data_IF_251653316019
#
_entry.id   IF_251653316019
#
_cell.length_a   1.000
_cell.length_b   1.000
_cell.length_c   1.000
_cell.angle_alpha   90.00
_cell.angle_beta   90.00
_cell.angle_gamma   90.00
#
_symmetry.space_group_name_H-M   'P 1'
#
loop_
_entity.id
_entity.type
_entity.pdbx_description
1 polymer ?
#
# COMPACT_ATOMS: atom_id res chain seq x y z
N UNK A 1 4.86 23.69 22.84
CA UNK A 1 3.26 23.24 22.32
C UNK A 1 2.15 23.27 22.68
N UNK A 2 1.26 24.16 22.14
CA UNK A 2 -0.25 24.27 23.04
C UNK A 2 -0.83 23.15 23.13
N UNK A 3 -1.18 23.03 24.42
CA UNK A 3 -1.97 21.39 24.81
C UNK A 3 -3.08 21.06 23.65
N UNK A 4 -3.96 22.26 22.82
CA UNK A 4 -4.86 21.96 22.04
C UNK A 4 -4.45 20.97 20.84
N UNK A 5 -2.87 21.46 20.29
CA UNK A 5 -2.33 20.67 19.23
C UNK A 5 -2.12 19.54 19.70
N UNK A 6 -1.53 19.55 20.63
CA UNK A 6 -1.17 17.85 21.61
C UNK A 6 -2.56 17.13 21.30
N UNK A 7 -3.78 17.60 21.56
CA UNK A 7 -4.81 16.75 21.63
C UNK A 7 -5.21 16.71 20.40
N UNK A 8 -5.38 17.15 19.34
CA UNK A 8 -5.19 16.93 18.40
C UNK A 8 -4.59 16.15 17.47
N UNK A 9 -3.43 15.76 17.94
CA UNK A 9 -2.27 15.01 17.46
C UNK A 9 -2.44 13.44 17.69
N UNK A 10 -2.85 13.55 19.05
CA UNK A 10 -3.38 12.32 19.77
C UNK A 10 -4.60 11.82 19.15
N UNK A 11 -5.84 12.59 19.12
CA UNK A 11 -7.06 12.22 18.05
C UNK A 11 -6.70 11.55 16.57
N UNK A 12 -5.58 12.33 15.94
CA UNK A 12 -5.22 11.51 15.12
C UNK A 12 -4.39 10.41 14.71
N UNK A 13 -3.69 10.50 16.16
CA UNK A 13 -2.65 8.82 16.00
C UNK A 13 -3.73 7.38 16.37
N UNK A 14 -5.09 7.99 17.18
CA UNK A 14 -6.44 7.13 17.17
C UNK A 14 -7.02 7.20 15.93
N UNK A 15 -7.43 7.99 14.99
CA UNK A 15 -8.06 7.57 13.96
C UNK A 15 -7.25 6.92 12.66
N UNK A 16 -5.84 6.45 13.53
CA UNK A 16 -5.21 5.77 12.45
C UNK A 16 -5.50 6.58 10.90
N UNK A 17 -5.11 7.88 11.17
CA UNK A 17 -4.66 8.62 9.71
C UNK A 17 -3.21 9.54 9.03
N UNK A 18 -3.12 9.06 8.04
CA UNK A 18 -1.36 10.18 7.44
C UNK A 18 -2.31 11.51 8.04
N UNK A 19 -0.74 12.41 8.97
CA UNK A 19 -0.88 13.88 9.01
C UNK A 19 0.41 13.82 8.56
N UNK A 20 0.41 15.72 8.70
CA UNK A 20 1.79 16.20 9.17
C UNK A 20 1.49 17.10 10.25
N UNK A 21 2.73 17.57 11.69
CA UNK A 21 2.88 18.66 12.27
C UNK A 21 3.31 19.90 11.47
N UNK A 22 2.73 21.26 11.62
CA UNK A 22 3.70 22.14 10.94
C UNK A 22 3.72 22.99 12.08
N UNK A 23 4.91 23.58 11.97
CA UNK A 23 5.31 23.93 13.30
C UNK A 23 6.24 25.68 12.48
N UNK A 24 5.68 26.85 13.33
CA UNK A 24 6.63 28.02 13.13
C UNK A 24 7.55 28.26 14.23
N UNK A 25 8.80 27.93 13.56
CA UNK A 25 9.87 27.89 15.22
C UNK A 25 10.73 28.93 15.78
N UNK A 26 9.99 30.33 14.99
CA UNK A 26 10.29 31.49 15.79
C UNK A 26 8.75 32.09 16.71
N UNK A 27 7.66 31.47 16.75
CA UNK A 27 6.68 31.78 17.66
C UNK A 27 6.23 30.41 18.50
N UNK A 28 6.31 29.46 17.62
CA UNK A 28 6.03 27.81 18.41
C UNK A 28 4.57 27.82 17.89
N UNK A 29 3.89 28.46 17.00
CA UNK A 29 2.74 28.41 16.83
C UNK A 29 2.81 27.09 15.75
N UNK A 30 1.89 26.17 15.82
CA UNK A 30 1.61 24.78 14.90
C UNK A 30 0.00 24.88 14.74
N UNK A 31 -0.19 23.52 13.69
CA UNK A 31 -1.06 22.74 13.30
C UNK A 31 -1.47 21.71 12.64
N UNK A 32 -2.25 20.92 12.28
CA UNK A 32 -1.95 19.89 11.61
C UNK A 32 -2.63 19.81 10.27
N UNK A 33 -1.88 19.53 9.57
CA UNK A 33 -1.97 19.47 7.54
C UNK A 33 -2.72 17.79 7.40
N UNK A 34 -3.81 18.17 6.99
CA UNK A 34 -4.05 16.45 6.01
C UNK A 34 -4.10 16.95 4.80
N UNK A 35 -3.66 15.84 4.03
CA UNK A 35 -3.90 15.83 2.62
C UNK A 35 -5.59 16.24 2.03
N UNK A 36 -5.81 17.01 1.31
CA UNK A 36 -7.14 17.42 0.58
C UNK A 36 -8.18 18.18 1.93
N UNK A 37 -7.51 18.50 3.14
CA UNK A 37 -8.41 19.40 3.91
C UNK A 37 -8.21 20.90 3.92
N UNK A 38 -8.58 21.34 4.28
CA UNK A 38 -8.06 23.08 4.39
C UNK A 38 -7.13 23.43 5.46
N UNK A 39 -6.20 23.98 5.22
CA UNK A 39 -4.81 23.86 5.93
C UNK A 39 -5.06 25.25 6.94
N UNK A 40 -4.53 26.15 8.17
CA UNK A 40 -4.59 26.44 8.82
C UNK A 40 -4.07 28.03 8.15
N UNK A 41 -5.35 28.79 8.05
CA UNK A 41 -4.86 30.27 7.05
C UNK A 41 -2.80 31.37 7.72
N UNK A 42 -2.82 31.15 8.82
CA UNK A 42 -1.60 31.63 9.31
C UNK A 42 -0.48 30.39 8.22
N UNK A 43 -0.59 29.24 7.30
CA UNK A 43 0.00 28.45 7.00
C UNK A 43 0.09 28.01 5.19
N UNK A 44 -1.38 28.59 5.19
CA UNK A 44 -1.31 28.98 3.76
C UNK A 44 -0.60 28.78 2.20
N UNK A 45 0.15 30.03 2.71
CA UNK A 45 1.37 30.98 1.78
C UNK A 45 2.12 29.31 1.62
N UNK A 46 2.50 28.54 2.48
CA UNK A 46 3.14 27.42 2.43
C UNK A 46 2.71 26.12 1.59
N UNK A 47 1.31 26.45 1.65
CA UNK A 47 0.74 24.80 1.30
C UNK A 47 1.38 23.96 0.22
N UNK A 48 1.49 24.28 -0.97
CA UNK A 48 2.21 23.82 -1.82
C UNK A 48 3.88 23.16 -1.37
N UNK A 49 4.59 23.78 -0.36
CA UNK A 49 5.70 23.09 -0.32
C UNK A 49 5.24 22.20 1.23
N UNK A 50 4.82 22.25 1.64
CA UNK A 50 3.95 21.56 2.73
C UNK A 50 3.28 20.15 2.39
N UNK A 51 2.69 20.18 1.28
CA UNK A 51 1.99 19.08 0.35
C UNK A 51 2.90 17.93 -0.02
N UNK A 52 4.24 19.14 -1.15
CA UNK A 52 5.72 18.37 -1.59
C UNK A 52 6.15 17.47 -0.61
N UNK A 53 6.18 18.31 0.90
CA UNK A 53 7.21 17.49 2.15
C UNK A 53 6.11 16.27 2.66
N UNK A 54 5.27 16.33 2.96
CA UNK A 54 3.82 15.19 3.00
C UNK A 54 4.15 14.00 2.00
N UNK A 55 3.53 14.33 0.71
CA UNK A 55 4.00 13.12 -0.49
C UNK A 55 5.02 12.59 -0.34
N UNK A 56 6.65 13.79 -0.29
CA UNK A 56 7.98 13.15 -0.31
C UNK A 56 8.18 12.05 1.16
N UNK A 57 7.23 11.99 2.04
CA UNK A 57 7.50 11.62 3.36
C UNK A 57 8.56 12.12 3.89
N UNK A 58 9.00 13.83 3.80
CA UNK A 58 9.84 14.89 4.31
C UNK A 58 9.88 14.74 5.59
N UNK A 59 10.74 14.77 6.48
CA UNK A 59 10.41 16.16 7.56
C UNK A 59 12.08 17.13 7.18
N UNK A 60 11.38 17.82 7.65
CA UNK A 60 12.78 18.90 7.91
C UNK A 60 11.27 20.62 7.57
N UNK A 61 12.71 21.59 8.16
CA UNK A 61 12.53 23.13 7.54
C UNK A 61 12.28 22.86 5.90
N UNK A 62 11.47 23.72 5.74
CA UNK A 62 11.06 24.29 4.45
C UNK A 62 12.09 25.42 4.51
N UNK A 63 12.56 25.35 2.56
CA UNK A 63 13.94 25.63 2.27
C UNK A 63 13.39 27.75 2.52
N UNK A 64 14.60 28.73 3.14
CA UNK A 64 14.34 29.90 3.57
C UNK A 64 13.15 30.12 4.40
N UNK A 65 12.67 29.37 5.11
CA UNK A 65 11.54 29.38 6.08
C UNK A 65 12.14 29.08 7.38
N UNK A 66 11.15 29.66 8.62
CA UNK A 66 11.33 29.18 10.17
C UNK A 66 9.73 28.38 10.18
N UNK A 67 9.65 27.67 8.88
CA UNK A 67 8.25 26.65 9.09
C UNK A 67 8.78 25.04 9.00
N UNK A 68 9.06 24.47 10.20
CA UNK A 68 9.03 22.48 10.53
C UNK A 68 7.75 22.11 9.76
N UNK A 69 7.79 20.84 9.10
CA UNK A 69 7.19 19.79 8.89
C UNK A 69 7.25 18.37 9.39
N UNK A 70 6.77 17.99 10.40
CA UNK A 70 7.00 16.46 10.47
C UNK A 70 5.79 15.86 10.20
N UNK A 71 6.29 14.26 9.39
CA UNK A 71 4.83 13.82 8.64
C UNK A 71 4.70 12.29 9.56
N UNK A 72 3.55 12.42 9.84
CA UNK A 72 2.99 11.12 10.25
C UNK A 72 2.82 10.13 9.25
N UNK A 73 3.15 9.32 8.40
CA UNK A 73 2.74 8.48 7.44
C UNK A 73 2.38 7.52 7.96
N UNK A 74 0.98 6.36 7.78
CA UNK A 74 0.22 5.25 8.06
C UNK A 74 1.39 4.51 6.74
N UNK A 75 2.09 3.25 7.28
CA UNK A 75 2.36 1.91 6.34
C UNK A 75 0.94 1.50 5.26
N UNK A 76 1.61 1.35 4.09
CA UNK A 76 1.21 0.55 3.51
C UNK A 76 0.83 -0.25 3.47
N UNK A 77 -0.96 -0.55 3.29
CA UNK A 77 -1.04 -2.16 3.76
C UNK A 77 -0.83 -3.08 2.20
N UNK A 78 -0.45 -4.00 2.67
CA UNK A 78 0.30 -5.13 1.12
C UNK A 78 -0.59 -6.15 1.74
N UNK A 79 -1.46 -6.71 1.03
CA UNK A 79 -2.23 -8.08 0.63
C UNK A 79 -1.50 -9.22 -0.02
N UNK A 80 -1.00 -10.45 0.29
CA UNK A 80 -0.24 -11.27 -0.69
C UNK A 80 -1.47 -12.25 -0.17
N UNK A 81 -1.83 -12.67 -1.84
CA UNK A 81 -2.45 -13.94 -2.07
C UNK A 81 -1.82 -14.64 -2.39
N UNK A 82 -1.81 -15.91 -1.47
CA UNK A 82 -0.68 -16.73 -1.72
C UNK A 82 0.63 -16.72 -0.96
N UNK A 83 0.80 -18.12 0.23
CA UNK A 83 1.88 -18.45 0.98
C UNK A 83 3.03 -19.01 0.13
N UNK A 84 2.82 -19.09 -1.10
CA UNK A 84 4.23 -19.46 -1.63
C UNK A 84 5.69 -19.28 -1.41
N UNK A 85 6.67 -20.03 -2.30
CA UNK A 85 7.77 -19.44 -2.09
C UNK A 85 8.13 -18.54 -1.84
N UNK A 86 7.84 -17.30 -3.13
CA UNK A 86 7.97 -16.22 -3.59
C UNK A 86 7.77 -15.15 -2.27
N UNK A 87 6.49 -15.37 -1.23
CA UNK A 87 5.88 -14.75 -0.73
C UNK A 87 7.21 -14.13 0.51
N UNK A 88 7.52 -15.16 1.08
CA UNK A 88 8.71 -15.40 1.87
C UNK A 88 10.00 -14.07 1.85
N UNK A 89 10.38 -13.72 0.61
CA UNK A 89 11.44 -13.04 -0.06
C UNK A 89 10.54 -11.84 -0.23
N UNK A 90 9.03 -11.54 -0.83
CA UNK A 90 8.85 -10.78 -0.64
C UNK A 90 7.92 -9.83 0.77
N UNK A 91 8.04 -10.63 1.39
CA UNK A 91 7.42 -10.40 3.27
C UNK A 91 8.93 -9.84 3.72
N UNK A 92 10.18 -10.19 3.51
CA UNK A 92 11.51 -9.70 3.79
C UNK A 92 11.99 -8.18 3.40
N UNK A 93 11.26 -8.20 1.58
CA UNK A 93 11.67 -6.45 1.77
C UNK A 93 10.95 -5.83 1.84
N UNK A 94 9.54 -6.22 2.04
CA UNK A 94 8.21 -5.07 2.16
C UNK A 94 8.36 -5.01 3.75
N UNK A 95 9.26 -5.94 4.81
CA UNK A 95 9.48 -5.02 6.06
C UNK A 95 10.64 -4.29 6.23
N UNK A 96 11.10 -3.96 5.20
CA UNK A 96 12.79 -3.47 5.50
C UNK A 96 11.96 -1.98 4.83
N UNK A 97 10.79 -2.26 4.07
CA UNK A 97 10.26 -0.88 3.35
C UNK A 97 9.02 0.06 4.45
N UNK A 98 8.94 -1.04 5.29
CA UNK A 98 8.21 -0.30 6.47
C UNK A 98 6.17 -0.89 5.82
N UNK A 99 6.75 -1.81 5.50
CA UNK A 99 4.85 -1.92 5.02
C UNK A 99 4.45 -2.78 5.78
N UNK A 100 2.94 -2.58 5.98
CA UNK A 100 1.87 -3.41 6.75
C UNK A 100 1.61 -5.22 5.37
N UNK A 101 1.75 -5.93 6.30
CA UNK A 101 1.86 -6.64 5.35
C UNK A 101 0.62 -7.78 5.91
N UNK A 102 -0.17 -8.43 5.15
CA UNK A 102 -1.18 -9.40 5.69
C UNK A 102 -0.99 -10.98 4.52
N UNK A 103 -0.50 -11.94 4.76
CA UNK A 103 -0.90 -13.28 3.90
C UNK A 103 -1.93 -13.68 4.25
N UNK A 104 -2.96 -13.87 2.89
CA UNK A 104 -4.26 -14.34 2.97
C UNK A 104 -3.95 -16.01 1.66
N UNK A 105 -4.08 -17.05 2.47
CA UNK A 105 -4.28 -18.60 1.74
C UNK A 105 -4.80 -19.05 2.52
N UNK A 106 -6.30 -19.97 1.92
CA UNK A 106 -6.75 -21.13 2.32
C UNK A 106 -5.87 -22.19 3.22
N UNK A 107 -5.02 -22.47 2.52
CA UNK A 107 -4.11 -23.66 2.44
C UNK A 107 -3.30 -23.55 3.43
N UNK A 108 -3.62 -23.81 5.38
CA UNK A 108 -3.05 -23.61 6.06
C UNK A 108 -1.87 -24.33 6.38
N UNK A 109 -1.41 -25.23 5.42
CA UNK A 109 -0.18 -25.59 5.83
C UNK A 109 0.74 -25.14 4.92
N UNK A 110 1.03 -23.84 3.88
CA UNK A 110 1.49 -23.65 3.31
C UNK A 110 1.57 -21.83 4.20
N UNK A 111 0.62 -21.31 4.56
CA UNK A 111 0.69 -20.15 5.50
C UNK A 111 0.40 -20.34 6.84
N UNK A 112 2.26 -20.68 7.09
CA UNK A 112 1.53 -21.08 8.50
C UNK A 112 2.90 -19.85 9.51
N UNK A 113 3.34 -19.93 10.84
CA UNK A 113 3.62 -18.53 11.80
C UNK A 113 5.49 -19.48 11.53
N UNK A 114 5.48 -20.31 11.12
CA UNK A 114 6.87 -20.97 11.12
C UNK A 114 7.91 -20.40 9.72
N UNK A 115 6.88 -20.32 8.73
CA UNK A 115 7.35 -19.85 7.57
C UNK A 115 7.47 -18.13 7.36
N UNK A 116 6.23 -17.74 8.02
CA UNK A 116 5.82 -15.90 8.03
C UNK A 116 6.17 -15.91 9.85
N UNK A 117 7.04 -15.88 10.44
CA UNK A 117 7.17 -15.02 11.43
C UNK A 117 6.76 -13.24 11.53
N UNK A 118 6.23 -13.12 12.84
CA UNK A 118 5.47 -11.46 13.05
C UNK A 118 4.78 -11.50 11.90
N UNK A 119 3.92 -12.40 10.92
CA UNK A 119 3.24 -11.94 9.94
C UNK A 119 2.10 -12.19 10.02
N UNK A 120 1.43 -11.26 10.04
CA UNK A 120 -0.49 -11.42 9.91
C UNK A 120 -0.92 -12.27 9.02
N UNK A 121 -1.30 -13.19 9.62
CA UNK A 121 -1.68 -14.53 8.51
C UNK A 121 -3.30 -14.39 8.57
N UNK A 122 -3.93 -14.65 7.53
CA UNK A 122 -5.21 -15.52 7.41
C UNK A 122 -5.77 -16.58 6.53
N UNK A 123 -5.98 -17.63 7.18
CA UNK A 123 -5.89 -18.89 6.75
C UNK A 123 -7.41 -18.88 6.10
N UNK A 124 -8.01 -18.17 5.29
CA UNK A 124 -9.20 -18.01 4.54
C UNK A 124 -9.02 -18.21 3.15
N UNK A 125 -10.24 -18.20 2.48
CA UNK A 125 -10.37 -17.70 1.02
C UNK A 125 -10.55 -16.35 0.81
N UNK A 126 -9.88 -15.52 -0.08
CA UNK A 126 -9.98 -14.23 -0.20
C UNK A 126 -10.96 -13.51 -0.08
N UNK A 127 -12.01 -13.84 -0.74
CA UNK A 127 -13.51 -13.46 -0.40
C UNK A 127 -13.57 -13.02 0.91
N UNK A 128 -13.95 -14.73 1.54
CA UNK A 128 -13.99 -14.31 3.18
C UNK A 128 -12.99 -12.88 3.53
N UNK A 129 -11.68 -13.21 3.69
CA UNK A 129 -10.53 -12.45 4.49
C UNK A 129 -11.17 -11.13 3.85
N UNK A 130 -11.10 -10.85 3.21
CA UNK A 130 -11.18 -9.53 2.80
C UNK A 130 -12.76 -8.91 3.37
N UNK A 131 -13.74 -9.23 3.05
CA UNK A 131 -14.92 -9.56 3.94
C UNK A 131 -15.20 -8.92 5.17
N UNK A 132 -13.89 -9.22 5.95
CA UNK A 132 -13.47 -9.13 7.42
C UNK A 132 -12.25 -7.89 7.63
N UNK A 133 -11.45 -7.86 6.79
CA UNK A 133 -10.88 -6.87 6.94
C UNK A 133 -11.07 -5.63 6.54
N UNK A 134 -11.79 -5.20 5.73
CA UNK A 134 -12.73 -4.34 4.61
C UNK A 134 -11.38 -3.23 4.52
N UNK A 135 -10.40 -4.03 3.20
CA UNK A 135 -9.11 -3.24 2.93
C UNK A 135 -9.85 -2.12 2.26
N UNK A 136 -9.04 -0.89 2.36
CA UNK A 136 -9.63 0.42 1.31
C UNK A 136 -8.49 0.80 -0.24
N UNK A 137 -8.94 1.73 -0.39
CA UNK A 137 -8.04 2.39 -1.83
C UNK A 137 -6.61 2.57 -1.39
N UNK A 138 -6.31 2.34 -0.45
CA UNK A 138 -4.73 2.63 -0.20
C UNK A 138 -3.50 1.37 -0.16
N UNK A 139 -4.46 0.13 -0.56
CA UNK A 139 -4.47 -0.65 -0.25
C UNK A 139 -3.44 -1.41 -1.46
N UNK A 140 -2.43 -2.54 -0.98
CA UNK A 140 -1.89 -3.19 -2.36
C UNK A 140 -2.36 -4.70 -2.32
N UNK A 141 -2.75 -5.41 -3.65
CA UNK A 141 -3.02 -6.37 -3.35
C UNK A 141 -1.74 -7.08 -4.99
N UNK A 142 -1.10 -8.35 -4.00
CA UNK A 142 -0.30 -9.07 -5.16
C UNK A 142 -0.81 -10.82 -4.74
N UNK A 143 -1.09 -11.12 -6.07
CA UNK A 143 -1.63 -12.32 -6.20
C UNK A 143 -0.47 -13.35 -6.94
N UNK A 144 -0.45 -14.55 -5.78
CA UNK A 144 0.94 -15.26 -6.11
C UNK A 144 0.54 -16.93 -6.67
N UNK A 145 -0.86 -17.41 -6.45
CA UNK A 145 -1.00 -18.81 -6.39
C UNK A 145 -1.04 -19.48 -7.90
N UNK A 146 -1.20 -18.74 -9.09
CA UNK A 146 -1.88 -19.15 -10.34
C UNK A 146 -3.02 -20.05 -10.25
N UNK A 147 -4.04 -19.87 -8.96
CA UNK A 147 -4.65 -20.74 -8.97
C UNK A 147 -6.22 -19.77 -9.23
N UNK A 148 -6.89 -20.01 -10.04
CA UNK A 148 -7.99 -19.22 -10.46
C UNK A 148 -8.85 -18.64 -9.05
N UNK A 149 -9.40 -20.21 -8.56
CA UNK A 149 -10.34 -20.63 -7.45
C UNK A 149 -10.04 -19.30 -6.71
N UNK A 150 -8.73 -19.23 -6.29
CA UNK A 150 -7.73 -18.14 -4.82
C UNK A 150 -8.10 -16.57 -5.57
N UNK A 151 -6.78 -16.65 -6.62
CA UNK A 151 -6.28 -15.30 -7.23
C UNK A 151 -7.31 -14.62 -8.08
N UNK A 152 -8.27 -15.39 -8.57
CA UNK A 152 -9.63 -14.52 -9.23
C UNK A 152 -10.27 -13.38 -8.34
N UNK A 153 -10.76 -13.84 -7.23
CA UNK A 153 -11.70 -13.68 -6.22
C UNK A 153 -10.94 -12.31 -6.03
N UNK A 154 -9.58 -12.49 -5.41
CA UNK A 154 -8.74 -11.62 -4.76
C UNK A 154 -8.83 -10.21 -5.74
N UNK A 155 -8.52 -10.11 -7.01
CA UNK A 155 -8.38 -9.70 -7.87
C UNK A 155 -9.74 -8.95 -7.91
N UNK A 156 -11.40 -9.42 -8.17
CA UNK A 156 -12.21 -8.75 -8.35
C UNK A 156 -12.41 -8.09 -6.96
N UNK A 157 -12.33 -8.58 -5.88
CA UNK A 157 -12.48 -7.37 -4.90
C UNK A 157 -11.25 -6.21 -4.94
N UNK A 158 -10.33 -6.65 -5.24
CA UNK A 158 -9.49 -5.37 -5.35
C UNK A 158 -9.89 -4.45 -6.11
N UNK A 159 -10.64 -4.60 -7.30
CA UNK A 159 -10.48 -4.35 -9.01
C UNK A 159 -12.05 -3.05 -7.87
N UNK A 160 -12.85 -3.80 -7.57
CA UNK A 160 -14.08 -2.87 -7.14
C UNK A 160 -13.78 -2.32 -5.86
N UNK A 161 -12.51 -2.27 -5.33
CA UNK A 161 -12.34 -1.55 -3.79
C UNK A 161 -11.53 -0.73 -4.09
N UNK A 162 -11.25 -0.17 -5.80
CA UNK A 162 -10.46 0.65 -6.61
C UNK A 162 -8.44 0.43 -5.59
N UNK A 163 -8.63 -0.78 -4.74
CA UNK A 163 -6.68 -0.74 -5.35
C UNK A 163 -5.82 -0.17 -5.24
N UNK A 164 -4.75 0.64 -4.97
CA UNK A 164 -3.88 1.59 -5.69
C UNK A 164 -3.13 0.43 -6.57
N UNK A 165 -2.64 -0.54 -5.96
CA UNK A 165 -1.76 -1.35 -6.83
C UNK A 165 -2.48 -2.59 -6.92
N UNK A 166 -2.44 -3.26 -7.95
CA UNK A 166 -2.81 -4.88 -7.95
C UNK A 166 -2.06 -5.64 -9.70
N UNK A 167 -1.72 -6.71 -8.75
CA UNK A 167 -0.56 -7.49 -9.10
C UNK A 167 -0.95 -8.78 -9.39
N UNK A 168 -0.28 -9.66 -10.41
CA UNK A 168 -0.65 -10.90 -10.43
C UNK A 168 0.22 -11.37 -11.42
N UNK A 169 0.99 -12.77 -10.30
CA UNK A 169 2.06 -13.66 -11.08
C UNK A 169 1.47 -14.40 -12.50
N UNK A 170 2.56 -14.83 -13.38
CA UNK A 170 2.45 -15.71 -13.99
C UNK A 170 3.09 -15.05 -15.49
N UNK A 171 2.91 -15.79 -16.62
CA UNK A 171 3.33 -15.79 -17.67
C UNK A 171 2.09 -14.94 -18.38
N UNK A 172 2.73 -14.23 -19.86
CA UNK A 172 1.63 -13.49 -20.76
C UNK A 172 0.74 -14.11 -20.75
N UNK A 173 0.77 -15.13 -21.21
CA UNK A 173 -0.46 -16.54 -21.62
C UNK A 173 -1.48 -16.40 -20.46
N UNK A 174 -0.77 -16.83 -19.42
CA UNK A 174 -1.39 -16.63 -18.14
C UNK A 174 -2.38 -15.46 -17.67
N UNK A 175 -1.20 -14.67 -17.97
CA UNK A 175 -2.37 -13.28 -17.74
C UNK A 175 -3.76 -13.16 -18.85
N UNK A 176 -3.19 -13.42 -19.85
CA UNK A 176 -4.28 -13.76 -21.09
C UNK A 176 -5.82 -14.11 -20.80
N UNK A 177 -5.42 -15.25 -20.11
CA UNK A 177 -6.20 -16.53 -19.80
C UNK A 177 -7.40 -15.80 -18.56
N UNK A 178 -6.43 -14.99 -17.72
CA UNK A 178 -6.92 -14.18 -16.67
C UNK A 178 -7.86 -13.23 -16.79
N UNK A 179 -7.58 -12.21 -18.06
CA UNK A 179 -8.10 -11.68 -18.42
C UNK A 179 -9.73 -11.73 -18.86
N UNK A 180 -9.30 -12.82 -19.97
CA UNK A 180 -10.40 -13.48 -20.44
C UNK A 180 -11.71 -13.50 -19.48
N UNK A 181 -11.20 -14.46 -18.20
CA UNK A 181 -12.09 -15.02 -17.22
C UNK A 181 -12.73 -13.52 -16.17
N UNK A 182 -12.22 -12.74 -16.24
CA UNK A 182 -12.44 -11.21 -15.85
C UNK A 182 -13.25 -10.92 -16.53
N UNK A 183 -13.21 -11.01 -17.79
CA UNK A 183 -14.26 -10.39 -19.05
C UNK A 183 -16.17 -11.13 -18.70
N UNK A 184 -15.60 -12.39 -18.44
CA UNK A 184 -16.68 -13.11 -18.69
C UNK A 184 -17.59 -13.12 -17.24
N UNK A 185 -16.39 -12.73 -16.21
CA UNK A 185 -17.30 -12.07 -14.75
C UNK A 185 -17.71 -10.75 -14.82
N UNK A 186 -17.71 -9.97 -15.76
CA UNK A 186 -18.39 -8.87 -16.54
C UNK A 186 -17.24 -7.56 -15.83
N UNK A 187 -15.97 -7.61 -15.94
CA UNK A 187 -15.19 -6.49 -15.75
C UNK A 187 -14.85 -5.80 -16.93
N UNK A 188 -14.70 -4.87 -16.76
CA UNK A 188 -14.46 -4.15 -18.49
C UNK A 188 -12.97 -4.12 -18.29
N UNK A 189 -12.50 -3.71 -19.37
CA UNK A 189 -11.39 -3.49 -20.56
C UNK A 189 -10.19 -2.71 -19.33
N UNK A 190 -11.16 -1.35 -19.35
CA UNK A 190 -10.48 -0.19 -18.38
C UNK A 190 -10.23 -0.89 -16.83
N UNK A 191 -11.36 -1.47 -16.41
CA UNK A 191 -10.85 -1.90 -14.91
C UNK A 191 -9.84 -3.32 -14.91
N UNK A 192 -9.78 -4.13 -16.16
CA UNK A 192 -8.78 -5.24 -16.15
C UNK A 192 -7.26 -4.84 -16.31
N UNK A 193 -7.38 -3.08 -17.19
CA UNK A 193 -6.34 -3.04 -17.14
C UNK A 193 -5.16 -2.06 -16.10
N UNK A 194 -6.11 -2.29 -14.87
CA UNK A 194 -5.47 -1.71 -13.63
C UNK A 194 -4.81 -3.14 -13.16
N UNK A 195 -4.63 -4.55 -13.48
CA UNK A 195 -4.06 -5.39 -13.49
C UNK A 195 -2.45 -5.74 -13.84
N UNK A 196 -1.40 -5.44 -12.87
CA UNK A 196 0.04 -5.39 -13.19
C UNK A 196 0.26 -7.29 -13.93
N UNK A 197 0.18 -7.57 -14.80
CA UNK A 197 0.64 -8.92 -15.30
C UNK A 197 1.21 -9.11 -16.53
N UNK A 198 2.11 -9.79 -16.41
CA UNK A 198 3.17 -10.41 -15.38
C UNK A 198 3.26 -9.31 -14.52
N UNK A 199 3.43 -9.54 -13.18
CA UNK A 199 3.68 -8.55 -12.11
C UNK A 199 5.30 -8.68 -12.11
N UNK A 200 5.88 -7.39 -11.60
CA UNK A 200 6.85 -6.47 -11.32
C UNK A 200 8.11 -6.08 -12.36
N UNK A 201 8.61 -5.67 -12.65
CA UNK A 201 9.48 -5.05 -13.29
C UNK A 201 10.80 -5.49 -14.62
N UNK A 202 10.66 -5.49 -15.18
CA UNK A 202 11.98 -6.09 -16.30
C UNK A 202 13.29 -6.12 -15.68
N UNK A 203 13.85 -7.25 -14.83
CA UNK A 203 15.09 -7.42 -14.57
C UNK A 203 16.05 -8.45 -14.78
N UNK A 204 15.08 -9.33 -15.61
CA UNK A 204 15.89 -10.36 -16.29
C UNK A 204 16.40 -11.95 -15.44
N UNK A 205 15.98 -11.28 -14.22
CA UNK A 205 16.08 -12.32 -13.20
C UNK A 205 14.88 -13.16 -13.03
N UNK A 206 14.93 -14.35 -12.87
CA UNK A 206 13.87 -15.98 -12.61
C UNK A 206 14.27 -16.42 -11.20
N UNK A 207 14.79 -16.66 -10.54
CA UNK A 207 14.95 -16.92 -9.51
C UNK A 207 13.52 -16.19 -8.50
N UNK A 208 13.22 -16.71 -7.13
CA UNK A 208 12.87 -16.28 -6.20
C UNK A 208 12.32 -14.92 -5.98
N UNK A 209 14.02 -15.15 -5.16
CA UNK A 209 14.34 -13.84 -4.87
C UNK A 209 14.15 -12.64 -5.85
N UNK A 210 14.79 -12.83 -7.12
CA UNK A 210 15.09 -11.63 -7.98
C UNK A 210 13.28 -11.18 -8.55
N UNK A 211 12.28 -11.94 -8.55
CA UNK A 211 10.91 -12.05 -8.75
C UNK A 211 10.41 -11.50 -7.89
N UNK A 212 10.58 -11.31 -6.66
CA UNK A 212 10.34 -11.16 -5.71
C UNK A 212 10.87 -9.37 -5.46
N UNK A 213 12.15 -9.44 -5.70
CA UNK A 213 12.85 -8.09 -6.03
C UNK A 213 11.86 -7.03 -7.05
N UNK A 214 11.96 -7.48 -8.34
CA UNK A 214 11.12 -7.11 -9.22
C UNK A 214 9.70 -6.77 -8.80
N UNK A 215 8.95 -7.42 -7.73
CA UNK A 215 7.44 -7.12 -7.77
C UNK A 215 7.52 -5.62 -6.57
N UNK A 216 8.96 -5.91 -5.63
CA UNK A 216 8.66 -4.49 -4.65
C UNK A 216 9.40 -3.74 -5.37
N UNK A 217 10.11 -3.56 -6.17
CA UNK A 217 10.43 -2.66 -7.21
C UNK A 217 8.96 -1.86 -7.56
N UNK A 218 8.16 -2.33 -8.14
CA UNK A 218 7.29 -1.93 -9.00
C UNK A 218 6.58 -1.57 -8.30
N UNK A 219 5.63 -2.30 -6.94
CA UNK A 219 4.93 -1.37 -5.88
C UNK A 219 5.82 -0.17 -5.47
N UNK A 220 6.61 0.03 -5.07
CA UNK A 220 7.44 1.14 -4.92
C UNK A 220 7.42 2.68 -5.80
N UNK A 221 7.43 1.75 -7.08
CA UNK A 221 7.33 2.65 -8.13
C UNK A 221 6.00 3.79 -8.37
N UNK A 222 4.49 2.52 -8.28
CA UNK A 222 3.33 2.89 -7.98
C UNK A 222 3.05 3.62 -7.04
N UNK A 223 4.08 3.63 -5.37
CA UNK A 223 3.19 4.38 -4.34
C UNK A 223 3.77 5.76 -4.96
N UNK A 224 4.82 5.86 -5.45
CA UNK A 224 5.89 7.24 -5.68
C UNK A 224 4.75 7.85 -7.05
N UNK A 225 3.86 7.35 -7.87
CA UNK A 225 3.22 7.82 -8.86
C UNK A 225 1.94 8.16 -8.51
N UNK A 226 1.92 8.02 -7.92
CA UNK A 226 0.15 8.41 -6.88
C UNK A 226 -0.09 9.45 -6.29
N UNK A 227 1.56 10.04 -6.36
CA UNK A 227 1.61 11.36 -5.82
C UNK A 227 1.89 12.49 -6.78
#
# INVERSE_FOLDING_TARGET
MKKKLLDAIINKKKENVSFAIITNLENGEGCIFEKDKPLDKNFNKFEKKINSYFDKKKNGIIDETNIFVETYILPIKVFIVGAVHIAQYLVSFAKTLNFEITIIDPRGYFASKKRFPNINIINKWPKEAFEEIKPDKDSALIALTHDPKIDDPALQYAINNNFFYIGALGSKKTHENRCARLKKSGFSDVQIKKIFGPIGIKLGGKTAPEIALSIISQLVSEVYKQK
#
